data_IF_762022704449
#
_entry.id   IF_762022704449
#
_cell.length_a   1.000
_cell.length_b   1.000
_cell.length_c   1.000
_cell.angle_alpha   90.00
_cell.angle_beta   90.00
_cell.angle_gamma   90.00
#
_symmetry.space_group_name_H-M   'P 1'
#
loop_
_entity.id
_entity.type
_entity.pdbx_description
1 polymer ?
#
# COMPACT_ATOMS: atom_id res chain seq x y z
N UNK A 1 8.07 -23.42 -40.87
CA UNK A 1 7.66 -23.77 -39.42
C UNK A 1 7.92 -23.32 -38.33
N UNK A 2 7.18 -21.81 -38.10
CA UNK A 2 7.34 -21.22 -36.87
C UNK A 2 7.37 -22.11 -35.49
N UNK A 3 8.68 -21.99 -34.76
CA UNK A 3 8.93 -22.28 -33.28
C UNK A 3 8.04 -21.79 -32.56
N UNK A 4 7.73 -22.46 -31.70
CA UNK A 4 6.26 -21.92 -30.89
C UNK A 4 7.27 -21.10 -29.38
N UNK A 5 6.46 -19.98 -29.56
CA UNK A 5 7.11 -19.10 -28.52
C UNK A 5 7.42 -19.85 -27.33
N UNK A 6 8.49 -19.77 -26.89
CA UNK A 6 9.27 -20.16 -25.49
C UNK A 6 8.53 -19.21 -24.49
N UNK A 7 8.03 -19.84 -23.77
CA UNK A 7 6.65 -18.41 -22.48
C UNK A 7 8.18 -18.55 -21.53
N UNK A 8 8.16 -16.74 -21.47
CA UNK A 8 8.49 -16.20 -20.75
C UNK A 8 8.45 -16.20 -19.59
N UNK A 9 9.21 -16.71 -18.98
CA UNK A 9 9.12 -16.85 -17.18
C UNK A 9 9.39 -14.86 -16.79
N UNK A 10 8.07 -14.55 -16.48
CA UNK A 10 8.67 -13.01 -16.05
C UNK A 10 9.23 -13.52 -14.95
N UNK A 11 10.38 -13.02 -14.32
CA UNK A 11 11.00 -13.40 -13.39
C UNK A 11 10.56 -12.64 -12.01
N UNK A 12 9.98 -13.24 -10.80
CA UNK A 12 8.68 -12.67 -10.18
C UNK A 12 9.69 -11.55 -9.14
N UNK A 13 9.06 -10.51 -9.14
CA UNK A 13 9.27 -9.36 -8.15
C UNK A 13 10.15 -9.90 -7.12
N UNK A 14 11.65 -9.98 -6.87
CA UNK A 14 12.53 -10.36 -6.07
C UNK A 14 12.30 -9.37 -4.89
N UNK A 15 11.49 -9.96 -4.08
CA UNK A 15 11.53 -9.27 -2.36
C UNK A 15 12.46 -9.70 -1.70
N UNK A 16 13.50 -10.29 -2.42
CA UNK A 16 14.61 -11.45 -1.90
C UNK A 16 15.75 -10.52 -1.35
N UNK A 17 15.90 -9.74 -1.54
CA UNK A 17 16.65 -8.63 -0.48
C UNK A 17 15.69 -7.64 0.47
N UNK A 18 15.76 -7.92 1.72
CA UNK A 18 14.86 -7.01 3.07
C UNK A 18 15.46 -5.34 2.59
N UNK A 19 14.52 -4.82 1.10
CA UNK A 19 15.03 -3.41 1.04
C UNK A 19 14.63 -2.22 2.11
N UNK A 20 15.14 -2.79 3.47
CA UNK A 20 15.34 -1.81 4.76
C UNK A 20 15.14 -0.78 5.01
N UNK A 21 16.32 -0.03 3.58
CA UNK A 21 15.95 1.53 4.59
C UNK A 21 15.48 2.13 3.09
N UNK A 22 14.93 1.31 1.99
CA UNK A 22 14.05 1.78 0.60
C UNK A 22 12.39 1.67 0.77
N UNK A 23 12.11 0.95 2.25
CA UNK A 23 10.61 0.36 2.46
C UNK A 23 10.56 1.51 3.01
N UNK A 24 11.19 1.64 4.55
CA UNK A 24 10.34 3.06 5.16
C UNK A 24 10.69 4.56 4.62
N UNK A 25 11.48 4.78 3.81
CA UNK A 25 11.29 6.00 2.77
C UNK A 25 10.47 5.85 1.97
N UNK A 26 9.88 4.71 1.46
CA UNK A 26 8.67 4.58 0.43
C UNK A 26 7.36 4.46 1.17
N UNK A 27 7.34 4.38 2.66
CA UNK A 27 6.46 4.69 3.55
C UNK A 27 5.91 6.07 3.89
N UNK A 28 7.23 6.86 4.51
CA UNK A 28 7.74 7.73 4.97
C UNK A 28 7.25 8.87 3.38
N UNK A 29 7.26 8.80 2.44
CA UNK A 29 7.00 9.40 1.32
C UNK A 29 4.81 9.09 0.72
N UNK A 30 4.42 7.84 1.06
CA UNK A 30 3.18 7.70 0.92
C UNK A 30 2.48 8.35 1.72
N UNK A 31 2.69 8.20 2.74
CA UNK A 31 2.10 8.77 4.26
C UNK A 31 2.15 10.43 4.42
N UNK A 32 3.65 10.87 4.20
CA UNK A 32 4.11 12.04 4.18
C UNK A 32 3.49 12.91 2.92
N UNK A 33 3.36 12.66 2.04
CA UNK A 33 2.63 13.53 0.91
C UNK A 33 0.86 14.43 1.29
N UNK A 34 0.31 13.31 1.84
CA UNK A 34 -0.95 13.29 1.94
C UNK A 34 -1.26 14.15 3.35
N UNK A 35 -0.21 14.06 4.26
CA UNK A 35 -0.02 14.96 5.74
C UNK A 35 0.10 16.13 5.72
N UNK A 36 0.97 16.41 4.16
CA UNK A 36 1.45 17.92 3.79
C UNK A 36 0.73 18.52 3.17
N UNK A 37 -0.78 18.32 2.77
CA UNK A 37 -1.76 18.96 2.43
C UNK A 37 -2.35 19.42 3.59
N UNK A 38 -2.59 19.09 4.87
CA UNK A 38 -2.89 19.96 6.29
C UNK A 38 -1.60 20.16 6.44
N UNK A 39 -0.58 20.47 5.98
CA UNK A 39 0.63 21.27 7.05
C UNK A 39 0.03 22.41 8.17
N UNK A 40 -1.07 23.51 8.24
CA UNK A 40 -1.16 24.59 8.32
C UNK A 40 -2.30 23.90 9.57
N UNK A 41 -3.13 23.14 9.96
CA UNK A 41 -3.48 22.39 10.62
C UNK A 41 -3.25 20.70 11.53
N UNK A 42 -2.67 20.90 12.56
CA UNK A 42 -2.09 20.07 13.55
C UNK A 42 -3.33 18.62 13.73
N UNK A 43 -4.64 19.03 13.73
CA UNK A 43 -5.43 17.55 14.05
C UNK A 43 -5.57 16.82 13.14
N UNK A 44 -6.59 17.82 11.44
CA UNK A 44 -6.02 17.06 10.58
C UNK A 44 -5.02 16.14 10.00
N UNK A 45 -3.80 17.00 9.83
CA UNK A 45 -2.36 15.94 9.72
C UNK A 45 -2.17 14.75 10.66
N UNK A 46 -2.52 14.86 11.82
CA UNK A 46 -2.35 13.81 12.91
C UNK A 46 -3.35 12.67 12.11
N UNK A 47 -4.69 13.31 11.85
CA UNK A 47 -5.53 12.09 11.81
C UNK A 47 -5.17 11.40 10.03
N UNK A 48 -4.78 12.30 9.07
CA UNK A 48 -4.15 11.84 8.01
C UNK A 48 -3.36 10.70 8.17
N UNK A 49 -1.72 11.33 9.07
CA UNK A 49 -0.62 10.14 9.30
C UNK A 49 -1.29 8.82 10.37
N UNK A 50 -2.23 8.89 11.09
CA UNK A 50 -2.98 7.93 12.11
C UNK A 50 -3.35 7.34 10.88
N UNK A 51 -4.21 7.80 9.68
CA UNK A 51 -5.00 7.05 8.79
C UNK A 51 -3.93 6.43 7.63
N UNK A 52 -3.19 6.99 7.11
CA UNK A 52 -2.31 6.51 6.15
C UNK A 52 -1.48 5.26 6.96
N UNK A 53 -0.68 5.55 8.43
CA UNK A 53 -0.19 4.16 8.79
C UNK A 53 -0.78 3.17 9.01
N UNK A 54 -2.12 3.47 9.28
CA UNK A 54 -3.26 1.79 9.50
C UNK A 54 -3.55 1.67 7.66
N UNK A 55 -3.66 2.21 6.66
CA UNK A 55 -3.96 1.54 5.59
C UNK A 55 -2.58 0.55 5.03
N UNK A 56 -1.57 1.72 5.06
CA UNK A 56 -0.09 0.52 5.22
C UNK A 56 0.26 -0.03 5.77
N UNK A 57 -0.31 -0.77 7.30
CA UNK A 57 -0.57 -1.67 8.05
C UNK A 57 -0.90 -3.17 7.14
N UNK A 58 -2.01 -2.42 7.30
CA UNK A 58 -3.03 -3.69 6.37
C UNK A 58 -2.53 -3.97 5.43
N UNK A 59 -2.26 -3.41 4.49
CA UNK A 59 -1.42 -3.50 2.82
C UNK A 59 0.11 -4.48 2.76
N UNK A 60 0.84 -4.11 4.05
CA UNK A 60 1.69 -4.82 4.36
C UNK A 60 1.24 -6.33 4.96
N UNK A 61 0.63 -6.21 5.63
CA UNK A 61 0.55 -7.51 6.23
C UNK A 61 -0.64 -8.56 5.58
N UNK A 62 -1.10 -7.71 4.68
CA UNK A 62 -2.35 -8.78 3.47
C UNK A 62 -0.97 -9.01 2.60
N UNK A 63 0.28 -8.63 2.41
CA UNK A 63 1.35 -9.16 1.18
C UNK A 63 2.15 -9.56 1.71
N UNK A 64 2.79 -9.80 3.23
CA UNK A 64 3.28 -10.66 4.22
C UNK A 64 2.42 -12.13 4.20
N UNK A 65 1.10 -11.81 4.21
CA UNK A 65 0.63 -13.20 4.35
C UNK A 65 0.64 -13.99 3.18
N UNK A 66 0.62 -12.90 1.93
CA UNK A 66 0.32 -13.74 0.64
C UNK A 66 2.54 -14.40 0.24
N UNK A 67 3.01 -13.78 0.64
CA UNK A 67 4.33 -14.04 0.28
C UNK A 67 4.56 -15.16 1.85
N UNK A 68 3.98 -15.22 2.76
CA UNK A 68 4.06 -16.48 3.37
C UNK A 68 3.36 -17.88 2.80
N UNK A 69 2.22 -17.75 2.36
CA UNK A 69 1.53 -18.49 1.29
C UNK A 69 1.84 -19.00 0.02
N UNK A 70 3.43 -18.57 0.00
CA UNK A 70 4.16 -19.21 -1.17
C UNK A 70 3.61 -18.30 -2.75
N UNK A 71 2.59 -17.18 -2.52
CA UNK A 71 2.66 -16.51 -3.78
C UNK A 71 2.70 -14.27 -3.93
N UNK A 72 4.36 -14.92 -3.71
CA UNK A 72 4.41 -13.28 -3.58
C UNK A 72 4.36 -12.37 -4.96
N UNK A 73 4.29 -11.38 -4.40
CA UNK A 73 3.24 -10.23 -5.13
C UNK A 73 4.40 -10.38 -6.85
N UNK A 74 3.71 -10.80 -8.19
CA UNK A 74 5.25 -10.27 -9.22
C UNK A 74 5.08 -9.16 -9.92
N UNK A 75 4.45 -8.34 -9.78
CA UNK A 75 4.62 -7.05 -10.25
C UNK A 75 3.96 -5.80 -9.89
N UNK A 76 4.34 -4.83 -9.79
CA UNK A 76 4.31 -3.41 -9.26
C UNK A 76 2.56 -2.97 -8.85
N UNK A 77 1.75 -3.43 -9.65
CA UNK A 77 0.39 -3.61 -10.25
C UNK A 77 -0.65 -4.74 -8.47
N UNK A 78 0.33 -5.61 -8.55
CA UNK A 78 -0.61 -6.50 -7.32
C UNK A 78 0.13 -5.49 -6.54
N UNK A 79 0.97 -4.80 -5.72
CA UNK A 79 1.05 -4.08 -4.39
C UNK A 79 0.38 -3.16 -4.23
N UNK A 80 0.08 -2.09 -5.47
CA UNK A 80 -1.12 -1.06 -5.56
C UNK A 80 -1.97 -1.49 -5.37
N UNK A 81 -2.49 -2.93 -5.82
CA UNK A 81 -4.08 -3.46 -5.30
C UNK A 81 -4.16 -3.68 -3.95
N UNK A 82 -2.96 -4.02 -3.26
CA UNK A 82 -3.43 -4.38 -2.05
C UNK A 82 -3.14 -3.16 -0.65
N UNK A 83 -2.42 -2.31 -1.44
CA UNK A 83 -2.60 -1.10 -0.85
C UNK A 83 -4.03 0.17 -1.01
N UNK A 84 -4.67 -0.53 -2.44
CA UNK A 84 -5.78 0.29 -2.70
C UNK A 84 -6.89 -0.79 -2.20
N UNK A 85 -7.04 -1.92 -2.03
CA UNK A 85 -7.74 -2.88 -1.55
C UNK A 85 -7.75 -2.40 0.30
N UNK A 86 -6.66 -2.07 0.89
CA UNK A 86 -6.28 -1.87 2.09
C UNK A 86 -7.44 -0.39 2.49
N UNK A 87 -7.01 0.20 1.34
CA UNK A 87 -7.98 1.64 1.77
C UNK A 87 -8.78 2.29 1.23
N UNK A 88 -9.60 0.99 0.82
CA UNK A 88 -10.82 0.72 0.67
C UNK A 88 -12.00 0.60 1.79
N UNK A 89 -11.07 -0.86 2.09
CA UNK A 89 -11.70 -1.25 3.90
C UNK A 89 -11.57 -0.47 5.20
N UNK A 90 -10.38 0.75 4.99
CA UNK A 90 -10.30 1.59 5.90
C UNK A 90 -11.21 2.40 5.64
N UNK A 91 -11.92 2.77 4.53
CA UNK A 91 -12.64 3.96 4.43
C UNK A 91 -13.92 3.43 4.60
N UNK A 92 -14.54 1.93 4.40
CA UNK A 92 -15.54 1.30 4.94
C UNK A 92 -15.81 1.45 6.06
N UNK A 93 -14.85 1.11 7.02
CA UNK A 93 -14.84 1.14 8.26
C UNK A 93 -14.50 2.38 9.37
N UNK A 94 -14.28 3.38 8.37
CA UNK A 94 -14.06 4.60 8.97
C UNK A 94 -15.19 5.17 9.59
N UNK A 95 -16.27 4.79 9.56
CA UNK A 95 -17.84 5.55 10.43
C UNK A 95 -17.82 4.40 11.91
N UNK A 96 -17.19 3.20 11.47
CA UNK A 96 -17.54 2.17 12.71
C UNK A 96 -16.10 2.49 13.79
N UNK A 97 -14.76 2.78 13.28
CA UNK A 97 -13.89 3.04 14.36
C UNK A 97 -13.99 4.38 14.99
N UNK A 98 -14.70 5.18 14.09
CA UNK A 98 -15.25 7.02 14.51
C UNK A 98 -16.17 6.94 15.73
N UNK A 99 -17.04 6.03 15.44
CA UNK A 99 -17.83 5.66 16.42
C UNK A 99 -17.10 5.21 17.59
N UNK A 100 -16.86 3.85 17.67
CA UNK A 100 -16.53 3.29 18.69
C UNK A 100 -14.91 4.00 19.35
N UNK A 101 -14.31 5.26 18.80
CA UNK A 101 -13.47 6.15 19.41
C UNK A 101 -14.41 7.22 20.34
N UNK A 102 -15.53 8.10 19.23
CA UNK A 102 -16.56 8.61 20.29
C UNK A 102 -17.17 8.26 21.85
N UNK A 103 -17.42 6.80 21.47
CA UNK A 103 -18.05 6.66 22.79
C UNK A 103 -17.40 6.47 24.05
N UNK A 104 -15.71 5.86 23.30
CA UNK A 104 -14.52 5.84 24.79
C UNK A 104 -14.33 7.54 25.29
N UNK A 105 -14.65 8.16 23.63
CA UNK A 105 -14.17 9.44 24.75
C UNK A 105 -15.22 10.32 24.90
N UNK A 106 -16.35 10.13 24.56
CA UNK A 106 -17.53 10.72 25.85
C UNK A 106 -17.55 9.95 26.82
N UNK A 107 -17.27 8.96 27.49
CA UNK A 107 -17.29 8.43 28.61
C UNK A 107 -16.34 9.13 29.28
N UNK A 108 -14.74 9.94 28.63
CA UNK A 108 -13.77 10.61 29.25
C UNK A 108 -14.28 12.35 29.22
N UNK A 109 -14.93 12.84 28.48
CA UNK A 109 -14.99 14.27 28.26
C UNK A 109 -16.51 14.52 27.75
N UNK A 110 -17.15 15.43 28.96
CA UNK A 110 -18.41 16.14 28.98
C UNK A 110 -18.56 16.98 27.72
N UNK A 111 -17.45 16.70 26.51
CA UNK A 111 -17.61 17.95 25.48
C UNK A 111 -17.35 16.86 24.15
N UNK A 112 -17.70 15.89 24.13
CA UNK A 112 -17.78 14.90 22.85
C UNK A 112 -19.39 15.45 22.27
N UNK A 113 -18.53 16.59 21.19
CA UNK A 113 -18.91 17.14 20.01
C UNK A 113 -20.36 15.78 19.00
N UNK A 114 -21.50 16.27 18.74
CA UNK A 114 -22.26 15.29 18.60
C UNK A 114 -22.08 14.49 16.89
N UNK A 115 -20.77 14.13 16.85
CA UNK A 115 -20.35 13.15 15.50
C UNK A 115 -21.37 11.68 15.45
N UNK A 116 -22.19 12.12 15.18
CA UNK A 116 -23.96 10.64 15.22
C UNK A 116 -23.23 9.54 14.41
N UNK A 117 -23.52 8.30 14.49
CA UNK A 117 -22.91 7.24 13.71
C UNK A 117 -23.90 7.69 12.36
N UNK A 118 -25.24 7.83 12.07
CA UNK A 118 -25.54 8.41 11.07
C UNK A 118 -25.06 9.51 10.08
N UNK A 119 -24.33 10.50 10.81
CA UNK A 119 -23.23 11.29 10.43
C UNK A 119 -22.37 10.67 9.63
N UNK A 120 -21.79 10.09 10.26
CA UNK A 120 -20.52 9.42 9.78
C UNK A 120 -20.69 8.17 8.52
N UNK A 121 -21.62 7.59 8.49
CA UNK A 121 -22.17 7.08 7.86
C UNK A 121 -22.79 7.62 6.50
N UNK A 122 -23.08 9.03 6.26
CA UNK A 122 -23.43 9.98 5.31
C UNK A 122 -22.13 10.48 4.39
N UNK A 123 -20.95 10.52 5.17
CA UNK A 123 -19.67 10.86 5.23
C UNK A 123 -19.14 9.59 4.12
N UNK A 124 -19.28 8.59 4.28
CA UNK A 124 -18.73 7.23 2.89
C UNK A 124 -18.58 8.13 1.67
N UNK A 125 -19.62 8.28 1.11
CA UNK A 125 -19.23 8.54 -0.45
C UNK A 125 -18.05 9.78 -0.63
N UNK A 126 -18.27 10.88 -0.01
CA UNK A 126 -16.90 11.84 0.28
C UNK A 126 -15.69 10.77 0.78
N UNK A 127 -16.07 10.02 1.36
CA UNK A 127 -14.41 9.51 2.17
C UNK A 127 -13.85 8.67 0.92
N UNK A 128 -14.55 8.14 0.31
CA UNK A 128 -13.91 7.14 -1.07
C UNK A 128 -14.22 8.41 -2.18
N UNK A 129 -14.36 9.10 -2.58
CA UNK A 129 -14.48 10.05 -3.05
C UNK A 129 -12.61 10.90 -3.25
N UNK A 130 -12.32 10.91 -2.09
CA UNK A 130 -11.13 11.90 -1.60
C UNK A 130 -10.28 10.85 -1.42
N UNK A 131 -10.43 9.34 -0.83
CA UNK A 131 -9.36 8.84 -0.10
C UNK A 131 -9.11 7.48 -0.88
N UNK A 132 -10.05 6.74 -2.16
CA UNK A 132 -9.46 6.19 -3.03
C UNK A 132 -8.07 6.89 -4.08
N UNK A 133 -8.41 8.13 -4.55
CA UNK A 133 -7.17 8.52 -5.20
C UNK A 133 -5.93 8.87 -4.34
N UNK A 134 -6.34 9.25 -3.04
CA UNK A 134 -5.23 9.39 -2.41
C UNK A 134 -4.36 8.19 -1.86
N UNK A 135 -5.42 6.91 -1.64
CA UNK A 135 -4.68 5.56 -1.62
C UNK A 135 -4.17 5.25 -2.73
N UNK A 136 -4.80 5.36 -3.70
CA UNK A 136 -4.06 5.10 -4.97
C UNK A 136 -2.61 5.71 -5.70
N UNK A 137 -2.77 6.83 -5.32
CA UNK A 137 -1.17 7.31 -5.43
C UNK A 137 -0.28 7.48 -4.44
N UNK A 138 -0.73 6.93 -3.06
CA UNK A 138 0.09 7.22 -2.27
C UNK A 138 0.72 5.06 -2.74
N UNK A 139 -0.38 4.43 -3.56
CA UNK A 139 0.60 3.15 -3.31
C UNK A 139 1.38 2.97 -4.65
N UNK A 140 1.20 4.05 -5.58
CA UNK A 140 1.94 4.01 -6.66
C UNK A 140 3.37 4.09 -5.94
N UNK A 141 3.18 5.37 -5.52
CA UNK A 141 4.82 6.00 -5.05
C UNK A 141 5.05 5.44 -3.93
N UNK A 142 4.62 4.19 -2.92
CA UNK A 142 5.36 3.06 -2.30
C UNK A 142 5.27 2.16 -3.50
N UNK A 143 4.88 1.44 -4.37
CA UNK A 143 5.35 1.05 -5.38
C UNK A 143 6.58 0.72 -5.84
N UNK A 144 6.75 2.57 -6.40
CA UNK A 144 7.59 2.89 -7.37
C UNK A 144 9.15 2.90 -6.65
N UNK A 145 8.96 4.05 -5.21
CA UNK A 145 10.50 3.89 -4.50
C UNK A 145 10.83 2.34 -4.28
N UNK A 146 10.04 1.41 -3.56
CA UNK A 146 10.39 0.36 -2.71
C UNK A 146 11.00 -0.57 -3.80
N UNK A 147 10.21 -0.29 -5.27
CA UNK A 147 10.57 -1.84 -6.37
C UNK A 147 11.49 -0.92 -7.40
N UNK A 148 11.67 0.24 -7.08
CA UNK A 148 12.66 0.77 -8.50
C UNK A 148 14.17 0.71 -8.76
N UNK A 149 14.49 -0.16 -7.49
CA UNK A 149 15.88 -0.20 -7.55
C UNK A 149 16.83 -1.17 -7.86
N UNK A 150 15.98 -2.08 -8.79
CA UNK A 150 16.66 -3.61 -9.19
C UNK A 150 17.47 -4.05 -10.72
N UNK A 151 17.07 -2.16 -11.55
CA UNK A 151 16.76 -2.00 -13.16
C UNK A 151 18.30 -2.08 -13.54
N UNK A 152 19.16 -1.99 -12.38
CA UNK A 152 20.76 -1.78 -12.76
C UNK A 152 21.74 -3.23 -12.94
N UNK A 153 21.15 -4.01 -11.97
CA UNK A 153 21.38 -5.42 -11.24
C UNK A 153 21.11 -6.77 -12.42
N UNK A 154 20.13 -6.52 -12.82
CA UNK A 154 19.84 -7.77 -13.52
C UNK A 154 20.37 -7.70 -15.16
N UNK A 155 20.33 -6.93 -15.33
CA UNK A 155 21.51 -6.60 -16.97
C UNK A 155 23.00 -7.39 -16.58
N UNK A 156 23.22 -7.20 -15.16
CA UNK A 156 24.67 -8.06 -15.10
C UNK A 156 24.64 -9.84 -14.73
N UNK A 157 23.51 -10.06 -14.24
CA UNK A 157 22.73 -11.62 -13.91
C UNK A 157 22.57 -12.12 -15.16
N UNK A 158 22.06 -11.44 -16.38
CA UNK A 158 21.90 -11.79 -17.34
C UNK A 158 23.11 -12.53 -18.33
N UNK A 159 24.64 -12.39 -17.81
CA UNK A 159 25.58 -13.18 -18.20
C UNK A 159 25.51 -14.33 -18.01
N UNK A 160 25.04 -14.93 -16.62
CA UNK A 160 24.88 -16.04 -15.87
C UNK A 160 23.77 -16.79 -16.51
N UNK A 161 23.11 -16.44 -16.80
CA UNK A 161 21.74 -17.23 -17.32
C UNK A 161 22.01 -18.06 -18.48
N UNK A 162 22.89 -17.59 -19.46
CA UNK A 162 23.39 -17.97 -20.58
C UNK A 162 23.99 -19.00 -20.89
N UNK A 163 24.51 -19.62 -19.48
CA UNK A 163 25.63 -20.64 -19.63
C UNK A 163 24.75 -21.81 -19.34
N UNK A 164 23.13 -21.52 -18.80
CA UNK A 164 22.28 -22.43 -18.56
C UNK A 164 21.18 -23.57 -19.44
N UNK A 165 21.52 -22.74 -20.98
CA UNK A 165 20.67 -22.76 -21.66
C UNK A 165 21.40 -24.22 -22.28
N UNK A 166 21.08 -25.85 -21.76
CA UNK A 166 21.16 -26.90 -22.03
C UNK A 166 21.57 -27.19 -23.96
N UNK A 167 22.47 -27.46 -24.27
CA UNK A 167 22.20 -28.18 -25.83
C UNK A 167 21.20 -28.95 -25.82
N UNK A 168 20.31 -28.74 -26.65
CA UNK A 168 19.14 -29.64 -26.68
C UNK A 168 20.15 -31.01 -27.99
N UNK A 169 20.21 -32.13 -27.42
CA UNK A 169 20.61 -33.18 -28.23
C UNK A 169 19.29 -33.84 -28.88
#
# INVERSE_FOLDING_TARGET
MAAPAIPQRIPPLTWRKPVFIWTPIALAMAIGWPAALFYADGGPQRLTLIAGATVFAIALISLGAMWAAGRPPRSRRIVVLHVVMAGAITLLLAPIVVGELMTFLAESTERAGTLTFSMSLAMIPLAIVLGLPITLVSGIVFAWVALSHRRKHELLDDGVFREDVQPFR
#
